data_IF_906017117301
#
_entry.id   IF_906017117301
#
_cell.length_a   1.000
_cell.length_b   1.000
_cell.length_c   1.000
_cell.angle_alpha   90.00
_cell.angle_beta   90.00
_cell.angle_gamma   90.00
#
_symmetry.space_group_name_H-M   'P 1'
#
loop_
_entity.id
_entity.type
_entity.pdbx_description
1 polymer ?
#
# COMPACT_ATOMS: atom_id res chain seq x y z
N UNK A 1 -6.75 21.65 24.96
CA UNK A 1 -5.42 21.06 25.74
C UNK A 1 -6.16 19.79 24.64
N UNK A 2 -4.54 20.40 23.02
CA UNK A 2 -4.89 19.00 22.35
C UNK A 2 -3.98 17.60 22.53
N UNK A 3 -5.19 16.65 23.16
CA UNK A 3 -4.70 15.32 23.58
C UNK A 3 -3.96 14.87 22.51
N UNK A 4 -2.44 15.49 22.84
CA UNK A 4 -0.85 14.17 22.20
C UNK A 4 -1.00 13.03 22.76
N UNK A 5 -1.92 12.23 22.67
CA UNK A 5 -2.13 10.97 23.21
C UNK A 5 -1.43 10.17 21.86
N UNK A 6 -0.31 9.89 22.39
CA UNK A 6 0.04 8.80 21.79
C UNK A 6 0.02 7.92 20.78
N UNK A 7 0.00 8.74 19.26
CA UNK A 7 -0.34 7.88 17.85
C UNK A 7 0.34 6.36 17.64
N UNK A 8 1.31 6.02 18.89
CA UNK A 8 2.05 4.96 18.72
C UNK A 8 1.14 3.94 18.89
N UNK A 9 -0.21 3.68 19.18
CA UNK A 9 -0.93 2.21 19.65
C UNK A 9 -1.51 2.45 18.33
N UNK A 10 -1.82 3.47 17.44
CA UNK A 10 -2.07 3.41 16.21
C UNK A 10 -1.40 3.39 14.86
N UNK A 11 -0.24 3.43 15.24
CA UNK A 11 0.77 3.46 14.03
C UNK A 11 1.14 2.18 13.89
N UNK A 12 0.90 1.09 15.97
CA UNK A 12 1.56 -0.52 15.64
C UNK A 12 0.40 -0.92 15.47
N UNK A 13 -0.93 -0.63 15.32
CA UNK A 13 -1.88 -1.45 14.65
C UNK A 13 -1.48 -1.12 12.90
N UNK A 14 -1.81 -0.15 12.45
CA UNK A 14 -1.48 0.26 11.15
C UNK A 14 0.09 -0.82 10.25
N UNK A 15 0.68 -0.38 10.74
CA UNK A 15 2.14 -1.54 11.27
C UNK A 15 1.63 -2.82 11.10
N UNK A 16 1.37 -3.38 11.75
CA UNK A 16 0.46 -4.96 11.81
C UNK A 16 -0.68 -5.04 10.64
N UNK A 17 -1.32 -4.37 10.67
CA UNK A 17 -2.21 -4.53 9.20
C UNK A 17 -1.41 -4.68 8.50
N UNK A 18 -0.53 -3.26 7.71
CA UNK A 18 0.03 -3.64 6.89
C UNK A 18 1.25 -4.85 6.43
N UNK A 19 1.68 -5.51 7.23
CA UNK A 19 3.11 -6.62 7.38
C UNK A 19 2.04 -7.56 7.16
N UNK A 20 0.82 -7.88 8.21
CA UNK A 20 0.24 -9.21 7.86
C UNK A 20 -0.71 -9.67 6.82
N UNK A 21 -1.16 -8.54 6.49
CA UNK A 21 -2.74 -8.08 5.81
C UNK A 21 -2.21 -7.57 3.90
N UNK A 22 -1.93 -6.43 4.46
CA UNK A 22 -1.23 -5.84 2.66
C UNK A 22 -0.40 -6.17 1.98
N UNK A 23 0.84 -6.24 3.10
CA UNK A 23 2.50 -6.59 1.96
C UNK A 23 2.08 -8.11 1.16
N UNK A 24 1.48 -9.00 2.52
CA UNK A 24 1.57 -9.92 1.26
C UNK A 24 0.99 -10.10 0.41
N UNK A 25 -0.47 -9.36 -0.12
CA UNK A 25 -1.24 -9.39 -0.79
C UNK A 25 -0.91 -8.74 -2.05
N UNK A 26 -0.08 -7.14 -1.59
CA UNK A 26 0.59 -6.93 -2.51
C UNK A 26 2.09 -7.79 -3.46
N UNK A 27 2.25 -8.33 -2.54
CA UNK A 27 3.82 -9.09 -3.13
C UNK A 27 2.68 -10.68 -4.16
N UNK A 28 2.11 -10.89 -3.96
CA UNK A 28 1.26 -11.83 -4.53
C UNK A 28 0.77 -10.98 -6.01
N UNK A 29 0.29 -9.70 -6.41
CA UNK A 29 -0.06 -9.04 -6.82
C UNK A 29 0.97 -8.88 -8.29
N UNK A 30 2.38 -8.29 -7.18
CA UNK A 30 3.53 -8.53 -8.08
C UNK A 30 3.61 -9.57 -8.60
N UNK A 31 3.90 -10.64 -8.06
CA UNK A 31 4.19 -11.80 -9.04
C UNK A 31 3.40 -12.37 -9.92
N UNK A 32 2.35 -12.01 -9.92
CA UNK A 32 1.23 -12.45 -10.51
C UNK A 32 1.08 -11.29 -12.10
N UNK A 33 1.71 -9.86 -11.84
CA UNK A 33 1.68 -8.93 -13.05
C UNK A 33 3.14 -9.12 -13.17
N UNK A 34 3.88 -9.93 -12.76
CA UNK A 34 5.38 -10.33 -12.83
C UNK A 34 5.34 -11.48 -14.03
N UNK A 35 4.25 -12.01 -13.94
CA UNK A 35 4.20 -13.36 -15.29
C UNK A 35 3.49 -12.75 -16.39
N UNK A 36 3.10 -11.45 -16.33
CA UNK A 36 2.51 -11.02 -18.01
C UNK A 36 1.05 -11.02 -17.68
N UNK A 37 0.55 -11.80 -16.17
CA UNK A 37 -0.98 -11.79 -15.83
C UNK A 37 -1.73 -10.40 -15.86
N UNK A 38 -3.36 -10.22 -16.26
CA UNK A 38 -4.19 -9.29 -15.89
C UNK A 38 -4.42 -9.28 -14.63
N UNK A 39 -4.75 -7.90 -13.79
CA UNK A 39 -5.70 -7.93 -12.89
C UNK A 39 -7.15 -8.26 -13.21
N UNK A 40 -7.62 -8.69 -12.01
CA UNK A 40 -9.07 -9.09 -11.68
C UNK A 40 -9.76 -7.77 -11.24
N UNK A 41 -10.97 -7.60 -11.36
CA UNK A 41 -11.98 -6.66 -10.63
C UNK A 41 -11.44 -6.57 -9.01
N UNK A 42 -11.57 -8.20 -8.58
CA UNK A 42 -10.96 -8.07 -7.25
C UNK A 42 -9.71 -7.55 -6.79
N UNK A 43 -8.60 -7.42 -7.37
CA UNK A 43 -7.51 -7.37 -7.46
C UNK A 43 -7.40 -5.52 -7.39
N UNK A 44 -7.98 -4.53 -8.38
CA UNK A 44 -8.51 -3.59 -8.65
C UNK A 44 -8.51 -2.95 -7.20
N UNK A 45 -9.80 -3.74 -6.66
CA UNK A 45 -10.51 -3.10 -5.71
C UNK A 45 -9.26 -3.42 -4.15
N UNK A 46 -8.72 -4.42 -4.08
CA UNK A 46 -7.88 -4.15 -3.23
C UNK A 46 -6.85 -2.81 -3.37
N UNK A 47 -6.07 -2.82 -4.86
CA UNK A 47 -5.31 -1.44 -5.13
C UNK A 47 -6.22 -0.38 -4.69
N UNK A 48 -7.01 0.03 -4.84
CA UNK A 48 -7.69 0.86 -4.75
C UNK A 48 -7.84 1.28 -3.15
N UNK A 49 -8.50 0.37 -2.29
CA UNK A 49 -8.36 0.10 -0.61
C UNK A 49 -7.40 0.80 0.33
N UNK A 50 -6.14 0.11 -0.83
CA UNK A 50 -5.00 0.49 -0.14
C UNK A 50 -4.50 1.83 -0.10
N UNK A 51 -4.85 2.10 -1.22
CA UNK A 51 -4.10 3.08 -2.13
C UNK A 51 -5.43 4.72 -0.82
N UNK A 52 -6.86 4.59 -0.94
CA UNK A 52 -7.42 5.23 -0.07
C UNK A 52 -6.86 4.80 1.94
N UNK A 53 -6.19 3.91 2.43
CA UNK A 53 -5.63 3.66 3.37
C UNK A 53 -4.75 4.44 3.30
N UNK A 54 -3.76 4.72 2.12
CA UNK A 54 -2.37 5.83 2.56
C UNK A 54 -2.98 7.19 2.44
N UNK A 55 -4.03 7.17 1.98
CA UNK A 55 -4.06 9.01 1.69
C UNK A 55 -4.61 9.42 3.39
N UNK A 56 -5.62 8.40 3.68
CA UNK A 56 -6.01 8.78 5.32
C UNK A 56 -4.92 8.75 6.39
N UNK A 57 -3.54 7.93 5.85
CA UNK A 57 -2.11 7.37 6.54
C UNK A 57 -1.49 9.10 6.42
N UNK A 58 -1.78 9.79 5.58
CA UNK A 58 -1.14 10.92 5.22
C UNK A 58 -0.70 11.72 6.87
N UNK A 59 -1.46 12.32 7.31
CA UNK A 59 -1.81 13.28 8.79
C UNK A 59 -0.59 12.54 9.80
N UNK A 60 -0.88 10.89 9.94
CA UNK A 60 0.16 10.66 11.00
C UNK A 60 1.39 10.12 10.42
N UNK A 61 2.27 10.41 9.12
CA UNK A 61 3.40 10.79 9.09
C UNK A 61 3.95 12.48 8.53
N UNK A 62 3.12 13.13 8.88
CA UNK A 62 3.42 14.44 8.52
C UNK A 62 3.96 14.42 10.23
N UNK A 63 3.27 13.94 11.07
CA UNK A 63 3.35 14.01 12.87
C UNK A 63 4.94 13.01 12.86
N UNK A 64 5.14 11.60 12.22
CA UNK A 64 5.93 10.27 12.49
C UNK A 64 6.54 10.63 11.35
N UNK A 65 7.80 11.57 10.97
CA UNK A 65 8.59 11.60 10.02
C UNK A 65 9.20 9.55 9.72
N UNK A 66 9.55 9.19 10.46
CA UNK A 66 10.19 7.59 10.73
C UNK A 66 9.57 6.80 9.65
N UNK A 67 7.97 6.96 9.31
CA UNK A 67 7.03 6.60 8.52
C UNK A 67 7.37 6.45 7.07
N UNK A 68 8.44 7.87 6.95
CA UNK A 68 8.08 8.53 5.50
C UNK A 68 9.11 7.30 4.39
N UNK A 69 9.86 6.85 5.26
CA UNK A 69 11.04 5.80 4.10
C UNK A 69 10.02 4.26 4.25
N UNK A 70 9.32 3.83 4.98
CA UNK A 70 8.16 2.75 4.81
C UNK A 70 7.29 3.32 3.67
N UNK A 71 6.99 4.12 3.98
CA UNK A 71 5.43 4.67 3.07
C UNK A 71 6.56 5.04 1.44
N UNK A 72 7.81 5.83 1.12
CA UNK A 72 8.30 5.72 0.27
C UNK A 72 8.58 4.25 -0.71
N UNK A 73 8.78 3.11 0.54
CA UNK A 73 9.05 1.85 -0.29
C UNK A 73 7.63 0.96 -0.32
N UNK A 74 6.59 1.70 -0.07
CA UNK A 74 5.48 0.86 0.11
C UNK A 74 4.59 1.52 -1.01
N UNK A 75 5.04 2.94 -1.59
CA UNK A 75 4.67 3.81 -2.81
C UNK A 75 5.56 2.97 -4.27
N UNK A 76 6.65 3.08 -3.94
CA UNK A 76 7.37 2.41 -4.88
C UNK A 76 6.56 0.96 -5.25
N UNK A 77 6.73 0.14 -4.66
CA UNK A 77 5.77 -1.10 -4.63
C UNK A 77 4.42 -1.34 -5.44
N UNK A 78 3.75 -0.29 -5.14
CA UNK A 78 2.20 -0.10 -5.87
C UNK A 78 2.71 -0.09 -7.12
N UNK A 79 3.38 1.32 -7.19
CA UNK A 79 3.70 1.94 -9.16
C UNK A 79 4.32 0.80 -9.71
N UNK A 80 5.36 -0.21 -9.33
CA UNK A 80 5.61 -1.32 -10.14
C UNK A 80 4.70 -2.20 -10.02
N UNK A 81 3.54 -2.33 -9.24
CA UNK A 81 2.74 -3.38 -9.87
C UNK A 81 1.38 -2.66 -10.82
N UNK A 82 1.17 -1.39 -10.47
CA UNK A 82 0.54 -0.34 -11.22
C UNK A 82 0.96 -0.85 -13.05
N UNK A 83 2.14 -0.43 -12.91
CA UNK A 83 2.73 -0.13 -14.16
C UNK A 83 3.02 -1.44 -15.06
N UNK A 84 2.82 -2.36 -14.52
CA UNK A 84 3.13 -3.37 -15.16
C UNK A 84 1.84 -4.20 -15.51
N UNK A 85 0.89 -3.63 -14.59
CA UNK A 85 -0.70 -4.44 -14.96
C UNK A 85 -1.04 -3.77 -16.00
N UNK A 86 -0.65 -2.54 -16.28
CA UNK A 86 -1.06 -1.42 -17.51
C UNK A 86 -0.35 -1.85 -18.24
N UNK A 87 0.82 -2.55 -18.25
CA UNK A 87 1.26 -3.16 -19.46
C UNK A 87 0.69 -4.28 -20.38
N UNK A 88 0.59 -5.64 -19.20
CA UNK A 88 0.12 -6.45 -19.13
C UNK A 88 -1.78 -6.29 -20.02
N UNK A 89 -2.10 -5.17 -19.78
CA UNK A 89 -3.59 -4.61 -20.03
C UNK A 89 -3.22 -4.35 -21.81
N UNK A 90 -2.17 -3.81 -21.95
CA UNK A 90 -2.10 -2.91 -23.48
C UNK A 90 -1.23 -4.28 -24.30
N UNK A 91 -0.77 -5.43 -23.74
CA UNK A 91 -0.41 -6.17 -24.26
C UNK A 91 -1.69 -7.23 -25.00
N UNK A 92 -2.41 -7.29 -24.07
CA UNK A 92 -3.20 -8.93 -24.57
C UNK A 92 -4.66 -8.34 -24.63
#
# INVERSE_FOLDING_TARGET
MADHADDGGTIVALLDRFRLQRLPAALALKEKVGRGEKLSDADLEFLDRVLEDMRDGQPLVSRHPELAALLGKVSGLYKEITDAALANEQAG
#
